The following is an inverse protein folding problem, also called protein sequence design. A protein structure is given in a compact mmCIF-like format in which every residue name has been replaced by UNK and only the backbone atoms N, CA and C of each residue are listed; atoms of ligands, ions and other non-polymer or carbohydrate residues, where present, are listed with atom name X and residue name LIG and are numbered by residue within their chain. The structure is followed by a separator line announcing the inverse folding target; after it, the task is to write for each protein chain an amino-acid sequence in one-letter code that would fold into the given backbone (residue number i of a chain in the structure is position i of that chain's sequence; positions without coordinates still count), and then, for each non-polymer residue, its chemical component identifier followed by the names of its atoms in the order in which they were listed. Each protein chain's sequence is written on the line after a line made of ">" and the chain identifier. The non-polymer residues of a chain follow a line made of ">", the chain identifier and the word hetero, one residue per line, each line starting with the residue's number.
data_IF_343944359981
#
_entry.id   IF_343944359981
#
_cell.length_a   1.000
_cell.length_b   1.000
_cell.length_c   1.000
_cell.angle_alpha   90.00
_cell.angle_beta   90.00
_cell.angle_gamma   90.00
#
_symmetry.space_group_name_H-M   'P 1'
#
loop_
_entity.id
_entity.type
_entity.pdbx_description
1 polymer ?
#
# COMPACT_ATOMS: atom_id res chain seq x y z
N UNK A 1 -8.13 -1.71 10.85
CA UNK A 1 -9.14 -2.56 11.38
C UNK A 1 -9.48 -3.23 10.13
N UNK A 2 -9.13 -3.01 8.52
CA UNK A 2 -8.95 -4.22 7.65
C UNK A 2 -8.09 -4.71 7.91
N UNK A 3 -6.64 -3.73 7.94
CA UNK A 3 -4.95 -4.86 8.17
C UNK A 3 -4.63 -4.88 9.20
N UNK A 4 -5.37 -5.07 10.40
CA UNK A 4 -5.27 -5.50 11.65
C UNK A 4 -4.91 -6.76 12.05
N UNK A 5 -5.46 -8.06 11.54
CA UNK A 5 -5.39 -9.17 11.59
C UNK A 5 -4.17 -9.41 10.72
N UNK A 6 -3.50 -9.23 9.83
CA UNK A 6 -2.73 -9.09 9.36
C UNK A 6 -1.37 -8.50 10.00
N UNK A 7 -1.49 -7.31 10.14
CA UNK A 7 -0.10 -6.65 11.23
C UNK A 7 -0.10 -7.51 12.22
N UNK A 8 -0.81 -8.06 13.08
CA UNK A 8 -1.09 -9.04 14.33
C UNK A 8 -0.13 -9.96 13.78
N UNK A 9 -0.87 -10.81 13.06
CA UNK A 9 -0.01 -12.42 12.39
C UNK A 9 1.30 -11.94 11.70
N UNK A 10 1.79 -10.65 11.12
CA UNK A 10 3.20 -10.32 10.84
C UNK A 10 3.84 -9.92 12.18
N UNK A 11 3.56 -9.32 12.88
CA UNK A 11 3.93 -8.83 14.12
C UNK A 11 4.43 -10.17 14.97
N UNK A 12 3.51 -11.24 15.36
CA UNK A 12 3.71 -12.59 16.35
C UNK A 12 4.91 -13.13 15.02
N UNK A 13 5.11 -13.03 14.18
CA UNK A 13 5.93 -13.89 13.07
C UNK A 13 7.10 -13.18 12.96
N UNK A 14 7.72 -12.10 13.26
CA UNK A 14 8.28 -11.66 13.15
C UNK A 14 9.20 -11.71 15.04
N UNK A 15 8.29 -11.70 15.65
CA UNK A 15 8.39 -11.99 17.49
C UNK A 15 9.03 -13.10 17.28
N UNK A 16 8.21 -14.32 17.11
CA UNK A 16 9.05 -15.51 17.01
C UNK A 16 10.07 -15.61 16.57
N UNK A 17 10.42 -15.36 14.92
CA UNK A 17 11.69 -15.10 14.36
C UNK A 17 12.66 -14.16 15.63
N UNK A 18 12.76 -13.11 15.91
CA UNK A 18 13.61 -12.50 16.50
C UNK A 18 13.96 -12.70 17.78
N UNK A 19 13.46 -13.89 18.27
CA UNK A 19 13.87 -14.57 19.37
C UNK A 19 15.17 -15.71 19.25
N UNK A 20 15.14 -16.22 18.29
CA UNK A 20 16.51 -16.47 17.64
C UNK A 20 17.73 -16.03 17.28
N UNK A 21 18.76 -15.45 17.58
CA UNK A 21 19.71 -14.62 16.79
C UNK A 21 21.05 -15.49 16.02
N UNK A 22 20.16 -16.87 15.51
CA UNK A 22 20.79 -17.41 14.38
C UNK A 22 21.15 -16.90 13.26
N UNK A 23 22.04 -16.92 12.44
CA UNK A 23 22.45 -16.25 11.00
C UNK A 23 20.58 -16.77 10.47
N UNK A 24 20.44 -17.86 10.66
CA UNK A 24 19.42 -18.90 9.60
C UNK A 24 18.00 -18.04 10.06
N UNK A 25 17.93 -17.58 10.96
CA UNK A 25 16.43 -16.62 12.19
C UNK A 25 16.50 -15.54 11.14
N UNK A 26 17.70 -14.89 11.23
CA UNK A 26 17.71 -13.54 10.84
C UNK A 26 17.78 -13.28 9.32
N UNK A 27 18.06 -14.31 8.66
CA UNK A 27 17.79 -14.05 6.65
C UNK A 27 16.36 -14.78 7.01
N UNK A 28 15.71 -15.35 7.78
CA UNK A 28 14.27 -15.98 7.67
C UNK A 28 13.59 -14.29 7.95
N UNK A 29 13.66 -14.29 9.08
CA UNK A 29 13.27 -12.81 9.24
C UNK A 29 13.59 -11.48 8.53
N UNK A 30 14.33 -11.29 7.63
CA UNK A 30 14.46 -11.11 6.65
C UNK A 30 13.76 -11.75 5.31
N UNK A 31 13.74 -12.55 4.95
CA UNK A 31 12.34 -13.10 3.84
C UNK A 31 11.17 -12.78 3.96
N UNK A 32 10.97 -12.53 5.32
CA UNK A 32 9.29 -12.87 5.98
C UNK A 32 9.13 -11.74 5.96
N UNK A 33 9.76 -10.10 6.07
CA UNK A 33 9.66 -9.46 6.25
C UNK A 33 9.41 -8.53 4.45
N UNK A 34 10.25 -8.61 3.48
CA UNK A 34 10.22 -8.90 1.96
C UNK A 34 8.87 -9.33 1.21
N UNK A 35 8.60 -10.74 1.63
CA UNK A 35 7.49 -11.15 1.32
C UNK A 35 5.98 -10.44 1.81
N UNK A 36 5.77 -10.40 3.27
CA UNK A 36 4.80 -9.12 3.56
C UNK A 36 4.84 -7.63 2.77
N UNK A 37 6.13 -6.67 2.72
CA UNK A 37 5.37 -5.45 1.82
C UNK A 37 5.66 -5.85 0.58
N UNK A 38 5.80 -6.98 0.02
CA UNK A 38 6.25 -7.55 -1.58
C UNK A 38 4.51 -7.55 -1.62
N UNK A 39 3.81 -8.55 -0.87
CA UNK A 39 2.28 -8.77 -0.93
C UNK A 39 1.79 -7.32 -1.65
N UNK A 40 1.50 -6.46 0.00
CA UNK A 40 0.89 -5.67 -0.09
C UNK A 40 1.48 -4.28 -1.48
N UNK A 41 2.63 -4.16 -1.25
CA UNK A 41 3.21 -3.46 -2.77
C UNK A 41 2.17 -4.11 -3.91
N UNK A 42 2.04 -5.32 -4.35
CA UNK A 42 1.57 -6.33 -5.44
C UNK A 42 0.04 -5.67 -5.39
N UNK A 43 -0.60 -5.80 -4.38
CA UNK A 43 -2.05 -5.14 -4.30
C UNK A 43 -2.32 -4.22 -4.34
N UNK A 44 -1.38 -2.98 -3.82
CA UNK A 44 -1.63 -1.82 -3.53
C UNK A 44 -0.98 -0.99 -4.66
N UNK A 45 -0.33 -1.27 -5.76
CA UNK A 45 0.03 -0.83 -7.05
C UNK A 45 -1.10 -1.56 -7.88
N UNK A 46 -1.76 -2.51 -7.82
CA UNK A 46 -2.77 -2.50 -8.53
C UNK A 46 -4.46 -1.55 -8.22
N UNK A 47 -4.36 -1.18 -7.35
CA UNK A 47 -5.18 -0.54 -6.10
C UNK A 47 -4.93 1.21 -6.58
N UNK A 48 -3.68 1.75 -6.65
CA UNK A 48 -3.31 2.61 -6.70
C UNK A 48 -3.36 2.91 -8.97
N UNK A 49 -2.97 2.20 -9.76
CA UNK A 49 -3.19 1.92 -11.14
C UNK A 49 -4.37 1.99 -11.44
N UNK A 50 -5.80 1.52 -10.80
CA UNK A 50 -7.03 1.75 -11.64
C UNK A 50 -7.97 2.31 -10.61
N UNK A 51 -8.01 2.11 -9.20
CA UNK A 51 -8.61 2.96 -8.23
C UNK A 51 -8.66 4.63 -8.64
N UNK A 52 -7.48 5.18 -8.68
CA UNK A 52 -8.37 6.75 -9.14
C UNK A 52 -8.85 6.91 -10.51
N UNK A 53 -8.55 5.91 -10.85
CA UNK A 53 -9.36 6.32 -12.62
C UNK A 53 -10.66 5.88 -13.02
N UNK A 54 -10.80 4.75 -12.32
CA UNK A 54 -12.40 3.78 -11.93
C UNK A 54 -13.24 4.94 -10.65
N UNK A 55 -12.45 5.43 -9.89
CA UNK A 55 -13.17 5.93 -8.31
C UNK A 55 -14.31 6.98 -9.02
N UNK A 56 -14.80 8.00 -10.14
CA UNK A 56 -16.14 8.41 -10.71
C UNK A 56 -16.89 7.11 -10.90
N UNK A 57 -16.30 6.55 -11.64
CA UNK A 57 -17.47 5.73 -12.44
C UNK A 57 -18.08 4.47 -11.30
N UNK A 58 -17.28 4.40 -9.98
CA UNK A 58 -17.85 3.74 -8.96
C UNK A 58 -18.67 4.35 -8.10
N UNK A 59 -18.22 5.04 -7.65
CA UNK A 59 -19.71 6.35 -7.21
C UNK A 59 -20.86 6.17 -7.95
N UNK A 60 -20.92 6.38 -9.26
CA UNK A 60 -21.49 7.20 -10.17
C UNK A 60 -22.60 5.57 -10.25
N UNK A 61 -22.19 4.66 -10.14
CA UNK A 61 -22.52 3.17 -10.07
C UNK A 61 -23.39 3.09 -8.33
N UNK A 62 -22.24 3.25 -7.52
CA UNK A 62 -23.19 2.89 -6.21
C UNK A 62 -24.50 3.60 -5.83
N UNK A 63 -23.89 5.06 -5.61
CA UNK A 63 -24.35 6.18 -5.24
C UNK A 63 -25.21 7.26 -5.99
N UNK A 64 -24.90 7.04 -7.11
CA UNK A 64 -25.82 7.30 -8.16
C UNK A 64 -24.88 9.55 -8.76
N UNK A 65 -25.63 9.99 -9.52
CA UNK A 65 -24.81 11.36 -10.04
C UNK A 65 -24.61 12.22 -9.29
N UNK A 66 -25.63 12.37 -8.13
CA UNK A 66 -26.14 13.57 -6.96
C UNK A 66 -23.95 13.43 -6.06
N UNK A 67 -23.12 12.44 -5.91
CA UNK A 67 -22.54 11.69 -5.39
C UNK A 67 -21.50 11.82 -6.25
N UNK A 68 -21.34 11.42 -7.13
CA UNK A 68 -19.97 11.38 -8.31
C UNK A 68 -19.66 13.04 -8.82
N UNK A 69 -20.73 13.55 -9.35
CA UNK A 69 -20.46 14.96 -9.17
C UNK A 69 -19.73 16.11 -8.51
N UNK A 70 -19.88 15.46 -7.00
CA UNK A 70 -19.35 16.39 -5.96
C UNK A 70 -18.28 15.72 -5.70
N UNK A 71 -17.32 15.76 -4.42
CA UNK A 71 -16.06 15.65 -4.02
C UNK A 71 -15.51 14.00 -3.60
N UNK A 72 -16.84 13.22 -3.98
CA UNK A 72 -16.45 12.10 -3.30
C UNK A 72 -15.45 10.56 -4.01
N UNK A 73 -15.61 11.60 -5.56
CA UNK A 73 -14.43 10.27 -6.24
C UNK A 73 -13.09 11.07 -5.91
N UNK A 74 -13.21 12.55 -6.04
CA UNK A 74 -11.69 12.50 -5.53
C UNK A 74 -10.98 12.20 -4.59
N UNK A 75 -12.05 12.50 -3.29
CA UNK A 75 -11.98 11.87 -1.99
C UNK A 75 -11.35 10.43 -1.86
N UNK A 76 -12.13 9.48 -3.11
CA UNK A 76 -11.93 7.88 -3.29
C UNK A 76 -10.32 7.44 -3.92
N UNK A 77 -10.06 8.98 -4.70
CA UNK A 77 -8.84 8.50 -5.61
C UNK A 77 -7.31 8.76 -4.70
N UNK A 78 -8.05 9.81 -3.44
CA UNK A 78 -6.91 9.72 -2.17
C UNK A 78 -6.89 8.86 -1.31
N UNK A 79 -7.87 8.31 -1.11
CA UNK A 79 -7.89 7.39 -0.50
C UNK A 79 -7.48 5.68 -0.80
N UNK A 80 -7.43 5.63 -2.19
CA UNK A 80 -6.71 4.79 -2.88
C UNK A 80 -5.28 4.52 -2.40
N UNK A 81 -4.48 5.90 -1.99
CA UNK A 81 -3.01 6.11 -2.05
C UNK A 81 -2.96 5.68 -0.26
N UNK A 82 -3.59 6.45 0.33
CA UNK A 82 -3.54 6.48 1.58
C UNK A 82 -3.87 5.24 2.27
N UNK A 83 -5.01 4.26 1.72
CA UNK A 83 -4.95 2.77 2.70
C UNK A 83 -3.66 1.86 2.49
N UNK A 84 -2.85 2.35 1.48
CA UNK A 84 -1.80 1.26 0.81
C UNK A 84 -0.55 1.84 1.66
N UNK A 85 -0.53 3.17 1.85
CA UNK A 85 0.11 3.92 2.89
C UNK A 85 -0.24 3.20 4.17
N UNK A 86 -1.11 3.32 4.94
CA UNK A 86 -1.67 2.55 5.67
C UNK A 86 -0.87 1.23 6.11
N UNK A 87 -1.36 0.12 4.77
CA UNK A 87 -0.94 -1.19 5.16
C UNK A 87 0.62 -1.48 5.02
N UNK A 88 1.29 -0.93 4.56
CA UNK A 88 2.86 -0.54 4.64
C UNK A 88 2.75 -0.01 6.20
N UNK A 89 2.65 0.79 6.28
CA UNK A 89 3.35 1.87 7.92
C UNK A 89 2.93 0.57 8.95
N UNK A 90 1.85 -0.17 9.09
CA UNK A 90 1.49 -1.22 9.96
C UNK A 90 2.37 -2.41 9.73
N UNK A 91 2.89 -2.54 8.69
CA UNK A 91 3.60 -4.09 8.56
C UNK A 91 5.13 -3.59 9.02
N UNK A 92 5.76 -2.19 8.91
CA UNK A 92 7.06 -1.61 8.71
C UNK A 92 7.37 -1.61 10.46
N UNK A 93 6.46 -0.76 10.86
CA UNK A 93 6.10 -0.98 12.56
C UNK A 93 5.55 -2.20 13.23
N UNK A 94 4.94 -3.10 12.83
CA UNK A 94 5.18 -4.36 12.88
C UNK A 94 6.28 -5.06 13.60
N UNK A 95 6.98 -4.78 12.22
CA UNK A 95 8.36 -5.25 12.46
C UNK A 95 9.34 -4.38 13.64
N UNK A 96 9.19 -3.53 13.28
CA UNK A 96 10.26 -2.94 14.07
C UNK A 96 9.78 -2.71 16.17
N UNK A 97 8.50 -3.16 15.97
CA UNK A 97 7.65 -3.00 17.78
C UNK A 97 8.73 -4.87 18.02
N UNK A 98 8.59 -5.72 17.29
CA UNK A 98 8.70 -7.17 17.76
C UNK A 98 10.36 -7.00 17.62
N UNK A 99 11.18 -6.72 16.76
CA UNK A 99 12.51 -6.39 16.72
C UNK A 99 13.86 -5.52 17.90
N UNK A 100 13.17 -4.03 18.14
CA UNK A 100 13.19 -3.10 19.13
C UNK A 100 13.84 -3.54 20.32
N UNK A 101 14.98 -3.14 21.24
CA UNK A 101 15.06 -3.43 22.08
C UNK A 101 14.26 -2.05 22.28
N UNK A 102 14.47 -2.39 24.34
CA UNK A 102 13.88 -0.78 25.09
C UNK A 102 13.58 0.31 24.47
N UNK A 103 15.21 0.61 24.33
CA UNK A 103 15.72 1.89 24.00
C UNK A 103 15.60 2.67 23.07
N UNK A 104 15.57 1.77 22.24
CA UNK A 104 15.28 2.02 20.49
C UNK A 104 13.36 1.61 20.53
N UNK A 105 12.30 1.31 21.44
CA UNK A 105 11.22 1.71 21.29
C UNK A 105 11.38 2.64 21.93
N UNK A 106 11.65 2.93 23.24
CA UNK A 106 11.51 4.67 23.44
C UNK A 106 12.14 5.61 22.89
N UNK A 107 12.99 5.63 21.91
CA UNK A 107 13.22 6.75 20.79
C UNK A 107 12.30 6.56 19.61
N UNK A 108 11.90 5.71 19.06
CA UNK A 108 10.73 5.16 18.47
C UNK A 108 9.10 6.01 18.72
N UNK A 109 8.76 5.71 20.18
CA UNK A 109 7.64 6.32 20.74
C UNK A 109 8.03 7.77 20.92
N UNK A 110 8.96 8.36 21.07
CA UNK A 110 9.28 9.85 21.07
C UNK A 110 9.97 10.56 19.37
N UNK A 111 9.58 9.83 18.74
CA UNK A 111 9.54 10.20 17.36
C UNK A 111 8.49 10.20 16.85
N UNK A 112 7.12 8.92 17.22
CA UNK A 112 5.97 8.77 17.31
C UNK A 112 4.55 10.25 17.93
N UNK A 113 5.69 10.92 18.76
CA UNK A 113 5.29 12.46 19.60
C UNK A 113 5.65 13.25 18.36
N UNK A 114 6.49 13.49 17.97
CA UNK A 114 6.67 14.73 16.47
C UNK A 114 6.25 14.07 15.66
N UNK A 115 5.62 13.73 15.07
CA UNK A 115 5.31 13.19 14.02
C UNK A 115 3.65 13.14 14.49
N UNK A 116 2.96 13.22 15.64
CA UNK A 116 2.23 13.34 16.15
C UNK A 116 1.60 15.04 15.91
N UNK A 117 2.45 15.70 16.33
CA UNK A 117 2.53 17.13 16.88
C UNK A 117 2.69 17.91 14.97
N UNK A 118 3.84 17.13 14.31
CA UNK A 118 3.64 17.01 12.85
C UNK A 118 2.52 17.54 12.13
N UNK A 119 1.74 16.13 12.08
CA UNK A 119 0.39 15.66 11.99
C UNK A 119 -1.02 16.41 12.28
N UNK A 120 -1.14 16.90 13.65
CA UNK A 120 -1.97 18.18 14.16
C UNK A 120 -1.82 19.09 13.38
N UNK A 121 -0.41 20.12 12.90
CA UNK A 121 -0.46 21.03 11.93
C UNK A 121 -0.71 20.92 10.39
N UNK A 122 -0.21 19.52 10.12
CA UNK A 122 -0.73 19.43 8.80
C UNK A 122 -1.98 19.16 8.68
N UNK A 123 -2.97 18.46 9.75
CA UNK A 123 -4.20 18.71 9.56
C UNK A 123 -5.03 19.88 9.59
N UNK A 124 -4.51 21.02 10.40
CA UNK A 124 -5.28 22.12 10.36
C UNK A 124 -5.12 22.52 9.14
N UNK A 125 -4.24 23.08 8.54
CA UNK A 125 -3.32 23.49 7.40
C UNK A 125 -4.12 22.97 6.14
N UNK A 126 -4.35 21.60 6.14
CA UNK A 126 -5.01 20.91 4.84
C UNK A 126 -6.26 20.37 4.83
N UNK A 127 -7.16 20.60 6.35
CA UNK A 127 -8.44 20.66 6.30
C UNK A 127 -9.11 22.21 5.65
N UNK A 128 -8.20 23.14 6.53
CA UNK A 128 -8.66 24.30 6.16
C UNK A 128 -8.60 24.32 4.53
N UNK A 129 -7.72 24.08 3.53
CA UNK A 129 -7.34 24.37 2.64
C UNK A 129 -8.33 23.82 1.31
N UNK A 130 -8.43 22.11 1.80
CA UNK A 130 -9.32 21.11 1.14
C UNK A 130 -9.78 20.51 1.45
N UNK A 131 -10.38 20.63 2.76
CA UNK A 131 -11.42 19.98 3.61
C UNK A 131 -11.18 18.20 2.95
N UNK A 132 -12.13 17.02 3.23
CA UNK A 132 -12.05 15.96 3.35
C UNK A 132 -10.99 15.73 2.42
N UNK A 133 -10.39 15.58 1.17
CA UNK A 133 -9.36 15.33 0.82
C UNK A 133 -8.10 15.85 1.54
N UNK A 134 -7.94 17.00 2.21
CA UNK A 134 -6.92 17.79 2.94
C UNK A 134 -6.98 16.66 4.25
N UNK A 135 -8.06 16.49 4.59
CA UNK A 135 -7.74 14.96 5.81
C UNK A 135 -6.78 13.88 5.43
N UNK A 136 -7.43 13.71 4.23
CA UNK A 136 -7.06 12.14 4.11
C UNK A 136 -5.09 12.24 3.08
N UNK A 137 -5.15 13.09 2.80
CA UNK A 137 -3.48 13.68 2.37
C UNK A 137 -2.74 13.92 4.16
N UNK A 138 -3.60 14.72 5.06
CA UNK A 138 -2.54 14.77 5.71
C UNK A 138 -2.81 13.30 6.80
N UNK A 139 -3.18 12.74 7.13
CA UNK A 139 -3.09 11.00 7.15
C UNK A 139 -2.21 10.56 6.17
N UNK A 140 -2.27 10.39 4.77
CA UNK A 140 -1.43 9.88 3.92
C UNK A 140 0.48 10.58 4.81
N UNK A 141 0.47 11.61 4.46
CA UNK A 141 1.74 12.23 4.81
C UNK A 141 2.30 11.55 5.99
N UNK A 142 1.41 11.63 7.05
CA UNK A 142 1.67 10.98 8.32
C UNK A 142 1.82 9.67 8.46
N UNK A 143 1.44 8.87 7.88
CA UNK A 143 1.59 7.15 7.80
C UNK A 143 2.87 7.08 6.51
N UNK A 144 3.42 7.83 5.43
CA UNK A 144 4.84 7.92 4.93
C UNK A 144 5.69 8.75 5.87
N UNK A 145 5.76 9.37 6.58
CA UNK A 145 6.77 9.59 8.07
C UNK A 145 7.13 8.40 8.84
N UNK A 146 6.07 7.88 9.00
CA UNK A 146 5.89 6.56 10.13
C UNK A 146 6.94 5.38 9.39
N UNK A 147 6.46 5.38 7.71
CA UNK A 147 7.08 4.45 6.96
C UNK A 147 8.68 4.55 7.12
N UNK A 148 8.91 5.85 6.40
CA UNK A 148 10.40 6.24 6.49
C UNK A 148 11.08 6.41 7.79
N UNK A 149 10.83 6.61 8.78
CA UNK A 149 11.24 6.12 10.34
C UNK A 149 11.80 4.90 10.03
N UNK A 150 10.10 3.77 10.18
CA UNK A 150 10.68 2.13 9.80
C UNK A 150 11.61 1.88 9.44
N UNK A 151 11.70 2.38 7.81
CA UNK A 151 12.68 1.87 6.94
C UNK A 151 13.73 2.13 6.93
N UNK A 152 14.45 3.02 7.80
CA UNK A 152 15.76 3.50 8.18
C UNK A 152 15.94 2.30 9.09
N UNK A 153 15.11 2.54 10.31
CA UNK A 153 15.34 1.50 11.68
C UNK A 153 15.66 -0.09 10.88
N UNK A 154 15.01 -0.39 9.75
CA UNK A 154 14.82 -1.70 9.34
C UNK A 154 16.47 -1.68 8.49
N UNK A 155 16.93 -0.78 7.98
CA UNK A 155 18.23 -0.81 7.07
C UNK A 155 18.88 -0.77 7.80
N UNK A 156 19.02 -0.37 9.18
CA UNK A 156 20.00 0.01 10.36
C UNK A 156 20.23 -1.31 10.97
N UNK A 157 19.03 -2.05 11.00
CA UNK A 157 18.90 -3.47 11.59
C UNK A 157 19.73 -4.29 10.93
N UNK A 158 19.35 -4.74 9.72
CA UNK A 158 20.19 -5.52 8.87
C UNK A 158 21.56 -5.31 8.41
N UNK A 159 21.74 -3.95 8.63
CA UNK A 159 23.33 -3.65 7.96
C UNK A 159 24.99 -4.49 8.24
N UNK A 160 24.70 -5.12 9.59
CA UNK A 160 25.58 -6.28 9.96
C UNK A 160 25.62 -7.62 8.95
N UNK A 161 24.17 -8.10 8.65
CA UNK A 161 23.97 -9.17 8.87
C UNK A 161 23.67 -9.54 7.84
N UNK A 162 22.88 -9.25 6.70
CA UNK A 162 22.46 -8.89 5.15
C UNK A 162 22.24 -7.84 4.82
N UNK A 163 22.27 -6.98 3.73
CA UNK A 163 21.90 -5.78 3.08
C UNK A 163 20.61 -5.65 2.53
N UNK A 164 20.18 -4.81 3.31
CA UNK A 164 18.43 -5.34 3.25
C UNK A 164 18.25 -3.81 2.15
N UNK A 165 17.56 -4.46 0.75
CA UNK A 165 17.56 -2.99 0.41
C UNK A 165 15.25 -3.35 -0.07
N UNK A 166 14.85 -2.32 -0.58
CA UNK A 166 13.44 -2.10 -0.47
C UNK A 166 13.24 -2.01 -1.82
N UNK A 167 13.94 -2.16 -2.56
CA UNK A 167 14.19 -2.60 -3.92
C UNK A 167 13.85 -4.39 -4.32
N UNK A 168 13.87 -4.91 -3.30
CA UNK A 168 13.53 -6.47 -3.31
C UNK A 168 12.11 -6.62 -2.70
N UNK A 169 11.33 -5.58 -2.18
CA UNK A 169 9.90 -5.48 -2.27
C UNK A 169 9.06 -5.32 -3.24
N UNK A 170 9.68 -4.60 -4.43
CA UNK A 170 9.05 -3.94 -5.23
C UNK A 170 8.70 -4.91 -6.71
N UNK A 171 7.86 -5.05 -6.85
CA UNK A 171 7.02 -6.59 -7.76
C UNK A 171 8.04 -6.53 -9.00
N UNK A 172 8.09 -6.93 -9.76
CA UNK A 172 8.52 -7.96 -10.73
C UNK A 172 7.95 -7.80 -11.69
N UNK A 173 7.95 -6.60 -12.94
CA UNK A 173 7.01 -5.98 -13.54
C UNK A 173 5.97 -5.02 -13.22
N UNK A 174 6.54 -4.55 -12.37
CA UNK A 174 5.25 -3.19 -11.76
C UNK A 174 5.26 -1.90 -13.19
N UNK A 175 6.32 -1.85 -14.17
CA UNK A 175 5.97 -1.00 -15.24
C UNK A 175 4.86 -1.33 -15.82
N UNK A 176 4.10 -2.84 -16.03
CA UNK A 176 3.24 -3.00 -16.91
C UNK A 176 1.72 -2.69 -15.76
N UNK A 177 1.93 -1.97 -14.56
CA UNK A 177 0.79 -1.63 -13.98
C UNK A 177 0.83 0.27 -14.13
N UNK A 178 2.48 0.73 -14.67
CA UNK A 178 2.57 2.16 -14.58
C UNK A 178 1.77 2.30 -15.98
N UNK A 179 2.13 1.92 -17.57
CA UNK A 179 1.87 1.88 -18.57
C UNK A 179 0.27 1.46 -18.87
N UNK A 180 -0.84 0.60 -17.80
CA UNK A 180 -1.97 0.05 -17.52
C UNK A 180 -2.74 1.59 -17.27
N UNK A 181 -2.21 1.81 -16.24
CA UNK A 181 -2.36 3.12 -15.18
C UNK A 181 -2.64 4.33 -16.21
N UNK A 182 -1.71 4.17 -16.95
CA UNK A 182 -1.44 5.91 -17.78
C UNK A 182 -2.56 6.11 -18.82
N UNK A 183 -2.91 4.42 -19.70
CA UNK A 183 -4.02 4.30 -20.19
C UNK A 183 -4.97 4.18 -19.91
N UNK A 184 -5.41 3.73 -18.51
CA UNK A 184 -6.75 4.22 -18.21
C UNK A 184 -7.04 5.87 -17.23
N UNK A 185 -5.96 6.54 -17.30
CA UNK A 185 -6.26 8.30 -16.56
C UNK A 185 -6.58 8.51 -18.46
N UNK A 186 -5.61 7.83 -19.34
CA UNK A 186 -5.91 9.04 -20.75
C UNK A 186 -7.89 8.12 -21.23
N UNK A 187 -7.66 6.87 -21.18
CA UNK A 187 -9.21 6.67 -21.27
C UNK A 187 -10.22 7.09 -20.50
N UNK A 188 -10.01 6.93 -19.62
CA UNK A 188 -10.94 8.21 -18.55
C UNK A 188 -11.44 9.75 -19.11
N UNK A 189 -10.24 10.23 -19.25
CA UNK A 189 -9.95 11.79 -19.85
C UNK A 189 -10.86 11.95 -20.76
N UNK A 190 -10.63 10.89 -21.98
CA UNK A 190 -11.35 10.82 -23.87
C UNK A 190 -12.27 9.83 -23.43
N UNK A 191 -12.78 9.25 -22.78
CA UNK A 191 -14.11 8.33 -23.31
C UNK A 191 -14.90 8.65 -22.85
N UNK A 192 -14.41 8.81 -21.23
CA UNK A 192 -15.78 8.72 -20.02
C UNK A 192 -16.32 10.15 -19.88
N UNK A 193 -17.82 10.36 -20.58
CA UNK A 193 -18.59 11.72 -20.87
C UNK A 193 -19.33 11.37 -20.06
N UNK A 194 -19.63 12.50 -18.74
CA UNK A 194 -20.07 12.88 -17.64
C UNK A 194 -22.13 12.51 -18.31
N UNK A 195 -22.49 13.55 -19.24
CA UNK A 195 -23.33 13.25 -19.56
C UNK A 195 -23.94 12.12 -20.56
N UNK A 196 -23.33 11.55 -20.73
CA UNK A 196 -23.74 10.29 -21.93
C UNK A 196 -22.76 9.17 -21.14
N UNK A 197 -22.43 9.08 -19.33
CA UNK A 197 -22.03 7.90 -18.50
C UNK A 197 -22.51 6.63 -19.19
N UNK A 198 -23.41 6.68 -19.32
CA UNK A 198 -24.22 4.60 -19.41
C UNK A 198 -23.74 4.65 -20.92
N UNK A 199 -23.63 5.55 -21.76
CA UNK A 199 -23.30 5.12 -23.48
C UNK A 199 -21.46 4.59 -23.41
N UNK A 200 -20.67 5.50 -22.81
CA UNK A 200 -19.12 5.80 -22.88
C UNK A 200 -18.34 4.69 -21.66
N UNK A 201 -19.33 4.46 -20.59
CA UNK A 201 -18.65 3.76 -19.40
C UNK A 201 -18.24 2.35 -19.81
N UNK A 202 -18.99 1.33 -20.88
CA UNK A 202 -18.54 0.41 -21.60
C UNK A 202 -17.60 -0.11 -21.76
N UNK A 203 -17.16 1.55 -22.76
CA UNK A 203 -16.06 1.17 -23.37
C UNK A 203 -14.62 1.30 -22.37
N UNK A 204 -14.58 2.67 -21.84
CA UNK A 204 -13.85 2.62 -20.69
C UNK A 204 -13.66 1.11 -19.72
N UNK A 205 -14.90 0.59 -19.03
CA UNK A 205 -14.38 -0.91 -18.49
C UNK A 205 -13.94 -1.11 -19.11
N UNK A 206 -14.02 -1.86 -20.56
CA UNK A 206 -13.60 -2.97 -21.46
C UNK A 206 -12.51 -2.55 -21.20
N UNK A 207 -11.33 -1.29 -21.49
CA UNK A 207 -10.22 -0.72 -21.77
C UNK A 207 -9.59 -0.81 -20.46
N UNK A 208 -10.26 -0.93 -19.04
CA UNK A 208 -9.74 -1.69 -17.84
C UNK A 208 -9.58 -3.06 -17.62
N UNK A 209 -10.64 -3.67 -17.93
CA UNK A 209 -10.59 -5.09 -18.06
C UNK A 209 -9.35 -5.69 -18.84
N UNK A 210 -8.78 -5.14 -19.86
CA UNK A 210 -7.72 -5.63 -20.48
C UNK A 210 -6.69 -5.12 -20.24
N UNK A 211 -6.45 -4.12 -19.36
CA UNK A 211 -5.25 -3.52 -19.23
C UNK A 211 -4.88 -4.03 -17.85
N UNK A 212 -6.19 -4.61 -16.99
CA UNK A 212 -6.03 -5.03 -15.80
C UNK A 212 -5.48 -6.93 -16.02
N UNK A 213 -5.75 -7.39 -16.94
CA UNK A 213 -5.88 -8.54 -17.14
C UNK A 213 -4.42 -8.93 -17.59
N UNK A 214 -3.65 -8.24 -18.62
CA UNK A 214 -2.65 -8.09 -19.21
C UNK A 214 -1.37 -8.02 -18.17
N UNK A 215 -1.78 -6.66 -17.17
CA UNK A 215 -0.81 -6.44 -15.86
C UNK A 215 -0.98 -7.97 -14.92
N UNK A 216 -1.83 -8.14 -14.16
CA UNK A 216 -1.98 -9.46 -13.70
C UNK A 216 -1.48 -10.40 -14.11
N UNK A 217 -1.57 -10.72 -15.34
CA UNK A 217 -0.90 -12.11 -16.46
C UNK A 217 0.47 -11.64 -16.23
N UNK A 218 1.27 -10.39 -16.69
CA UNK A 218 2.54 -10.05 -16.71
C UNK A 218 3.39 -9.78 -15.04
N UNK A 219 2.83 -9.88 -14.24
CA UNK A 219 3.16 -9.93 -12.68
C UNK A 219 3.27 -11.35 -12.28
N UNK A 220 2.28 -12.23 -12.54
CA UNK A 220 1.83 -13.87 -12.42
C UNK A 220 3.05 -14.20 -12.72
N UNK A 221 3.18 -14.19 -14.00
CA UNK A 221 4.28 -14.58 -14.84
C UNK A 221 5.95 -14.50 -14.31
N UNK A 222 6.37 -12.99 -14.03
CA UNK A 222 7.38 -12.55 -13.24
C UNK A 222 7.22 -13.03 -11.48
N UNK A 223 6.39 -12.99 -11.11
CA UNK A 223 6.39 -13.46 -9.78
C UNK A 223 6.25 -14.81 -9.52
N UNK A 224 5.69 -15.84 -10.26
CA UNK A 224 5.33 -16.95 -10.17
C UNK A 224 6.04 -17.88 -8.85
N UNK A 225 7.48 -17.22 -8.78
CA UNK A 225 7.98 -18.12 -7.49
C UNK A 225 7.15 -17.97 -6.15
N UNK A 226 7.23 -16.75 -6.36
CA UNK A 226 7.26 -16.11 -5.16
C UNK A 226 5.06 -16.42 -4.67
N UNK A 227 4.41 -16.41 -5.39
CA UNK A 227 3.04 -16.73 -5.48
C UNK A 227 3.18 -18.14 -5.02
N UNK A 228 3.78 -18.98 -5.96
CA UNK A 228 3.69 -20.65 -5.69
C UNK A 228 4.15 -20.66 -4.06
N UNK A 229 5.26 -20.02 -3.36
CA UNK A 229 5.67 -19.89 -2.33
C UNK A 229 4.38 -19.76 -1.17
N UNK A 230 3.44 -18.59 -1.19
CA UNK A 230 2.33 -18.00 -0.46
C UNK A 230 1.13 -19.46 -0.43
N UNK A 231 0.82 -19.76 -1.49
CA UNK A 231 0.50 -20.85 -1.80
C UNK A 231 0.42 -22.21 -1.03
N UNK A 232 1.42 -22.47 -1.24
CA UNK A 232 2.09 -23.47 -0.35
C UNK A 232 2.04 -23.58 0.49
N UNK A 233 2.21 -22.59 1.47
CA UNK A 233 2.41 -22.14 2.69
C UNK A 233 1.24 -22.36 3.28
N UNK A 234 0.03 -21.60 2.77
CA UNK A 234 -1.00 -22.08 3.45
C UNK A 234 -1.42 -23.30 3.02
N UNK A 235 -1.69 -23.70 2.10
CA UNK A 235 -1.66 -25.56 2.10
C UNK A 235 -1.49 -26.51 3.12
N UNK A 236 -0.45 -25.91 4.17
CA UNK A 236 0.43 -26.75 5.39
C UNK A 236 -0.21 -26.47 6.48
N UNK A 237 -1.07 -24.80 6.66
CA UNK A 237 -1.64 -24.47 7.56
C UNK A 237 -3.09 -24.80 7.70
N UNK A 238 -4.03 -25.24 6.68
CA UNK A 238 -5.10 -25.74 6.58
C UNK A 238 -5.10 -27.09 6.64
#
# INVERSE_FOLDING_TARGET
>A
MVFLPFEESSYATFAKLSSDKSQEAVSQLKSSLIGALKLILMIGLVVLAFGPSYSYALIRILYGQKWSDGEAPLALRYYCFYVISLAMNGTTEAFLHAVANETQLKRSNNWLLIFSAIYIILNVLLIRSAGAVGLITANSINMLLRIVYSAVFIKQYFKNSSSFSFRECMPRGWLFLFFSSLTTVISERVFLKREKFWDTFPIHLSIGVVCFSVSCTAIYSREKQFINRIIRTRKHAD
#
